data_IF_844083013206
#
_entry.id   IF_844083013206
#
_cell.length_a   1.000
_cell.length_b   1.000
_cell.length_c   1.000
_cell.angle_alpha   90.00
_cell.angle_beta   90.00
_cell.angle_gamma   90.00
#
_symmetry.space_group_name_H-M   'P 1'
#
loop_
_entity.id
_entity.type
_entity.pdbx_description
1 polymer ?
#
# COMPACT_ATOMS: atom_id res chain seq x y z
N UNK A 1 2.45 5.84 -20.64
CA UNK A 1 1.33 4.56 -20.37
C UNK A 1 1.73 4.62 -18.61
N UNK A 2 0.62 4.50 -18.73
CA UNK A 2 0.33 4.11 -16.67
C UNK A 2 0.27 2.93 -16.36
N UNK A 3 1.05 2.65 -15.02
CA UNK A 3 0.58 1.42 -14.63
C UNK A 3 -0.92 1.02 -14.14
N UNK A 4 -1.59 -0.02 -14.05
CA UNK A 4 -2.55 -0.74 -13.84
C UNK A 4 -2.90 -1.66 -13.01
N UNK A 5 -3.43 -1.67 -11.18
CA UNK A 5 -3.07 -2.24 -10.32
C UNK A 5 -4.50 -2.51 -9.82
N UNK A 6 -4.83 -3.75 -8.75
CA UNK A 6 -5.17 -3.65 -8.13
C UNK A 6 -4.59 -4.05 -6.30
N UNK A 7 -5.32 -3.08 -5.93
CA UNK A 7 -4.11 -3.64 -4.15
C UNK A 7 -5.75 -4.11 -3.41
N UNK A 8 -5.40 -5.18 -2.60
CA UNK A 8 -5.99 -5.53 -1.92
C UNK A 8 -5.24 -6.15 -0.47
N UNK A 9 -5.89 -5.87 0.60
CA UNK A 9 -5.75 -6.59 1.53
C UNK A 9 -5.92 -8.24 2.27
N UNK A 10 -4.58 -8.94 1.93
CA UNK A 10 -4.60 -10.42 1.82
C UNK A 10 -4.57 -11.28 3.44
N UNK A 11 -5.84 -11.43 3.47
CA UNK A 11 -6.14 -12.42 4.85
C UNK A 11 -6.26 -11.05 5.89
N UNK A 12 -5.90 -11.45 7.15
CA UNK A 12 -6.20 -11.04 8.27
C UNK A 12 -5.00 -10.53 8.77
N UNK A 13 -5.29 -8.77 9.49
CA UNK A 13 -3.90 -8.85 9.89
C UNK A 13 -3.31 -9.40 11.09
N UNK A 14 -1.94 -9.59 11.35
CA UNK A 14 -1.29 -10.37 12.36
C UNK A 14 -0.81 -9.72 13.84
N UNK A 15 -1.02 -9.79 14.88
CA UNK A 15 -0.70 -8.83 15.84
C UNK A 15 0.66 -9.22 16.16
N UNK A 16 1.93 -8.06 16.36
CA UNK A 16 2.87 -8.75 17.22
C UNK A 16 3.52 -7.81 18.27
N UNK A 17 2.61 -6.37 18.76
CA UNK A 17 2.70 -6.01 19.90
C UNK A 17 1.08 -5.45 19.84
N UNK A 18 0.48 -4.94 20.85
CA UNK A 18 -0.78 -4.35 21.44
C UNK A 18 -1.24 -3.34 19.99
N UNK A 19 -0.28 -2.35 19.56
CA UNK A 19 -0.50 -1.72 18.57
C UNK A 19 -0.02 -1.67 17.22
N UNK A 20 0.76 -2.93 17.28
CA UNK A 20 1.18 -3.09 15.93
C UNK A 20 1.25 -4.68 15.13
N UNK A 21 0.60 -4.05 14.15
CA UNK A 21 0.14 -5.37 13.05
C UNK A 21 1.06 -5.84 11.70
N UNK A 22 1.16 -7.06 11.33
CA UNK A 22 1.69 -7.31 10.32
C UNK A 22 0.42 -7.37 9.56
N UNK A 23 0.40 -6.31 8.29
CA UNK A 23 -0.40 -6.77 7.25
C UNK A 23 -0.06 -6.84 6.00
N UNK A 24 -0.59 -7.62 5.35
CA UNK A 24 -0.33 -7.77 4.03
C UNK A 24 -1.59 -7.65 2.84
N UNK A 25 -0.77 -7.11 1.82
CA UNK A 25 -1.53 -6.68 0.42
C UNK A 25 -1.29 -7.84 -0.89
N UNK A 26 -2.09 -7.87 -1.75
CA UNK A 26 -2.20 -8.59 -2.82
C UNK A 26 -1.88 -7.23 -3.84
N UNK A 27 -0.61 -7.38 -4.53
CA UNK A 27 -0.90 -5.96 -5.76
C UNK A 27 -1.04 -7.10 -7.59
N UNK A 28 -2.02 -6.39 -7.52
CA UNK A 28 -2.09 -7.61 -8.90
C UNK A 28 -1.45 -6.43 -10.08
N UNK A 29 -0.91 -7.14 -10.95
CA UNK A 29 -0.68 -6.14 -11.56
C UNK A 29 -1.58 -6.40 -13.14
N UNK A 30 -2.65 -5.14 -13.38
CA UNK A 30 -3.46 -5.60 -14.50
C UNK A 30 -2.71 -5.05 -16.18
N UNK A 31 -1.53 -4.38 -15.74
CA UNK A 31 -1.09 -3.87 -17.01
C UNK A 31 -0.27 -4.74 -17.68
N UNK A 32 0.76 -4.88 -19.41
CA UNK A 32 0.83 -5.37 -20.11
C UNK A 32 2.20 -5.56 -20.07
N UNK A 33 2.87 -4.66 -19.36
CA UNK A 33 4.72 -4.54 -19.08
C UNK A 33 4.43 -4.65 -17.34
N UNK A 34 5.82 -5.37 -17.38
CA UNK A 34 6.48 -5.62 -15.82
C UNK A 34 6.33 -4.35 -14.38
N UNK A 35 5.62 -4.59 -13.66
CA UNK A 35 5.91 -3.56 -12.47
C UNK A 35 7.28 -3.61 -11.30
N UNK A 36 7.56 -2.88 -11.19
CA UNK A 36 8.79 -2.51 -9.93
C UNK A 36 8.80 -2.22 -8.92
N UNK A 37 8.23 -2.85 -7.36
CA UNK A 37 7.78 -2.35 -6.64
C UNK A 37 8.73 -1.95 -5.68
N UNK A 38 9.12 -0.44 -5.27
CA UNK A 38 9.88 0.00 -4.74
C UNK A 38 9.91 0.10 -3.71
N UNK A 39 8.64 0.63 -2.97
CA UNK A 39 8.62 0.98 -1.53
C UNK A 39 7.23 0.66 -1.16
N UNK A 40 6.99 0.87 -0.13
CA UNK A 40 5.31 1.19 0.34
C UNK A 40 5.13 1.63 1.73
N UNK A 41 4.18 2.35 2.01
CA UNK A 41 4.13 3.15 3.02
C UNK A 41 2.83 3.60 3.66
N UNK A 42 2.47 3.46 4.84
CA UNK A 42 0.93 3.84 5.49
C UNK A 42 1.06 5.61 6.22
N UNK A 43 0.60 6.41 5.22
CA UNK A 43 1.12 8.07 5.60
C UNK A 43 0.44 8.16 7.20
N UNK A 44 -1.00 7.62 7.37
CA UNK A 44 -2.32 7.93 7.67
C UNK A 44 -2.06 8.20 9.16
N UNK A 45 -2.51 9.39 9.81
CA UNK A 45 -2.59 9.41 11.16
C UNK A 45 -2.29 8.23 12.02
N UNK A 46 -3.26 7.40 12.99
CA UNK A 46 -2.99 6.68 13.99
C UNK A 46 -2.77 5.37 12.99
N UNK A 47 -2.92 5.42 11.99
CA UNK A 47 -2.65 3.90 11.18
C UNK A 47 -1.72 4.08 10.23
N UNK A 48 -0.90 3.77 10.73
CA UNK A 48 0.67 4.28 9.77
C UNK A 48 1.75 3.24 9.88
N UNK A 49 3.03 3.45 8.98
CA UNK A 49 3.90 2.76 8.98
C UNK A 49 5.15 3.82 8.42
N UNK A 50 6.17 3.50 8.42
CA UNK A 50 7.07 4.02 8.16
C UNK A 50 6.99 3.62 6.50
N UNK A 51 8.06 4.02 5.66
CA UNK A 51 8.51 3.90 4.48
C UNK A 51 9.43 2.20 4.78
N UNK A 52 8.71 1.21 3.96
CA UNK A 52 9.46 0.13 3.67
C UNK A 52 10.00 0.47 2.40
N UNK A 53 11.09 -0.15 2.23
CA UNK A 53 12.09 -0.55 0.89
C UNK A 53 12.36 -1.64 0.48
N UNK A 54 11.87 -2.15 -0.39
CA UNK A 54 12.17 -3.25 -1.06
C UNK A 54 13.77 -3.85 -1.47
N UNK A 55 14.45 -4.40 -0.91
CA UNK A 55 15.74 -4.59 -1.52
C UNK A 55 15.92 -6.24 -1.82
N UNK A 56 16.21 -7.00 -2.80
CA UNK A 56 15.83 -6.29 -4.43
C UNK A 56 14.07 -5.73 -4.14
N UNK A 57 14.06 -4.95 -5.09
CA UNK A 57 12.97 -4.21 -5.31
C UNK A 57 11.35 -5.59 -5.68
N UNK A 58 10.62 -5.64 -5.56
CA UNK A 58 9.59 -7.12 -5.87
C UNK A 58 9.12 -6.66 -7.28
N UNK A 59 9.49 -7.82 -8.15
CA UNK A 59 9.04 -7.82 -9.76
C UNK A 59 7.98 -8.66 -10.01
N UNK A 60 7.12 -7.82 -10.40
CA UNK A 60 5.22 -8.18 -11.04
C UNK A 60 5.35 -8.17 -12.14
N UNK A 61 5.42 -9.74 -12.88
CA UNK A 61 4.65 -9.79 -14.31
C UNK A 61 3.96 -9.19 -14.84
N UNK A 62 3.75 -9.08 -16.31
CA UNK A 62 2.38 -8.46 -16.34
C UNK A 62 1.70 -9.70 -16.15
N UNK A 63 0.09 -9.18 -15.90
CA UNK A 63 -1.00 -10.04 -15.66
C UNK A 63 -0.93 -10.95 -14.29
N UNK A 64 0.09 -10.81 -13.47
CA UNK A 64 0.32 -11.81 -12.15
C UNK A 64 0.57 -10.84 -10.75
N UNK A 65 0.43 -11.37 -10.15
CA UNK A 65 0.31 -11.52 -8.58
C UNK A 65 1.50 -11.01 -7.82
N UNK A 66 1.63 -9.60 -6.93
CA UNK A 66 2.75 -9.76 -5.92
C UNK A 66 2.30 -9.62 -4.70
N UNK A 67 3.14 -9.95 -3.27
CA UNK A 67 2.12 -9.36 -1.99
C UNK A 67 3.01 -8.66 -1.26
N UNK A 68 3.07 -7.54 -0.49
CA UNK A 68 3.68 -6.88 0.14
C UNK A 68 2.88 -7.37 1.45
N UNK A 69 4.08 -6.80 2.40
CA UNK A 69 4.04 -6.98 3.84
C UNK A 69 4.46 -5.85 4.53
N UNK A 70 3.74 -5.18 5.58
CA UNK A 70 3.96 -4.22 6.27
C UNK A 70 3.31 -4.13 7.64
N UNK A 71 4.71 -3.50 8.49
CA UNK A 71 4.12 -3.47 10.03
C UNK A 71 3.64 -2.28 10.09
N UNK A 72 2.62 -2.17 10.73
CA UNK A 72 1.97 -1.15 10.68
C UNK A 72 1.08 -0.85 12.71
N UNK A 73 1.64 0.55 12.91
CA UNK A 73 0.95 1.07 14.34
C UNK A 73 -0.06 1.26 13.87
N UNK A 74 -1.35 0.69 14.61
CA UNK A 74 -2.85 1.31 14.80
C UNK A 74 -2.98 1.53 16.22
N UNK A 75 -3.59 2.58 16.46
CA UNK A 75 -3.49 3.59 17.85
C UNK A 75 -5.28 3.39 17.33
N UNK A 76 -5.89 3.13 16.87
CA UNK A 76 -7.62 3.49 16.70
C UNK A 76 -8.13 2.50 17.86
N UNK A 77 -9.44 3.24 18.43
CA UNK A 77 -10.07 2.39 19.51
C UNK A 77 -10.82 1.36 18.78
N UNK A 78 -10.79 0.53 19.11
CA UNK A 78 -11.81 -0.88 18.84
C UNK A 78 -13.21 -0.56 18.27
N UNK A 79 -13.71 -0.38 17.66
CA UNK A 79 -15.14 -0.53 16.69
C UNK A 79 -14.82 0.71 16.09
N UNK A 80 -14.02 1.48 16.03
CA UNK A 80 -13.66 2.59 14.72
C UNK A 80 -13.93 2.22 13.57
N UNK A 81 -14.28 3.36 12.53
CA UNK A 81 -13.94 2.85 11.25
C UNK A 81 -13.20 4.48 11.21
N UNK A 82 -12.03 4.25 10.19
CA UNK A 82 -11.28 5.04 9.37
C UNK A 82 -11.20 5.12 7.84
N UNK A 83 -11.62 6.59 7.02
CA UNK A 83 -12.04 6.60 6.10
C UNK A 83 -10.73 7.63 5.51
N UNK A 84 -10.27 7.56 4.43
CA UNK A 84 -9.13 8.34 3.57
C UNK A 84 -8.11 7.89 4.35
N UNK A 85 -7.54 6.71 4.58
CA UNK A 85 -6.64 5.78 5.20
C UNK A 85 -5.99 5.55 2.81
N UNK A 86 -4.60 5.27 3.35
CA UNK A 86 -3.66 5.37 2.11
C UNK A 86 -2.95 4.24 2.27
N UNK A 87 -2.52 3.36 1.44
CA UNK A 87 -1.15 2.72 1.00
C UNK A 87 -1.32 3.46 -0.30
N UNK A 88 0.64 3.76 -0.35
CA UNK A 88 1.24 4.48 -0.98
C UNK A 88 2.25 3.89 -1.79
N UNK A 89 2.63 3.47 -2.57
CA UNK A 89 3.23 2.40 -3.11
C UNK A 89 4.38 3.34 -4.23
N UNK A 90 5.65 2.87 -4.34
CA UNK A 90 6.75 3.87 -5.42
C UNK A 90 7.26 2.39 -6.27
N UNK A 91 6.86 3.25 -7.50
CA UNK A 91 6.94 1.84 -8.85
C UNK A 91 7.78 2.21 -10.14
N UNK A 92 8.53 1.62 -10.69
CA UNK A 92 8.77 1.94 -11.55
C UNK A 92 8.23 1.18 -12.78
N UNK A 93 7.63 1.51 -14.02
CA UNK A 93 6.60 1.03 -14.84
C UNK A 93 6.81 1.58 -15.97
N UNK A 94 7.51 0.28 -17.19
CA UNK A 94 8.03 1.22 -18.30
C UNK A 94 8.97 1.99 -18.51
N UNK A 95 10.23 1.60 -17.46
CA UNK A 95 11.16 2.77 -17.37
C UNK A 95 10.82 4.29 -16.67
N UNK A 96 9.50 4.32 -16.40
CA UNK A 96 9.25 5.69 -15.45
C UNK A 96 8.63 5.46 -14.09
N UNK A 97 9.11 6.43 -13.38
CA UNK A 97 8.15 6.23 -11.63
C UNK A 97 7.06 6.62 -11.60
N UNK A 98 6.60 5.95 -11.24
CA UNK A 98 4.89 6.45 -10.76
C UNK A 98 4.90 6.18 -8.80
N UNK A 99 3.61 6.65 -8.46
CA UNK A 99 3.38 6.96 -7.39
C UNK A 99 1.96 5.90 -7.77
N UNK A 100 1.49 4.63 -6.91
CA UNK A 100 0.55 4.34 -6.65
C UNK A 100 -0.16 4.65 -5.33
N UNK A 101 -1.40 5.26 -5.13
CA UNK A 101 -2.53 5.24 -4.21
C UNK A 101 -3.14 4.60 -3.79
N UNK A 102 -3.57 4.05 -3.11
CA UNK A 102 -5.05 3.10 -2.84
C UNK A 102 -5.64 3.48 -1.46
N UNK A 103 -6.41 4.15 -1.99
CA UNK A 103 -7.56 4.48 -1.08
C UNK A 103 -8.32 3.51 -0.17
N UNK A 104 -8.54 3.63 1.59
CA UNK A 104 -8.66 2.41 2.11
C UNK A 104 -9.86 3.27 3.15
N UNK A 105 -10.42 1.86 3.43
CA UNK A 105 -11.79 1.79 4.58
C UNK A 105 -11.14 1.08 5.40
N UNK A 106 -10.52 1.65 6.65
CA UNK A 106 -10.19 0.80 7.79
C UNK A 106 -11.29 0.59 8.29
N UNK A 107 -11.43 -1.01 9.27
CA UNK A 107 -12.55 -1.28 9.89
C UNK A 107 -11.36 -1.71 11.55
N UNK A 108 -11.77 -1.68 12.74
CA UNK A 108 -10.85 -2.12 13.81
C UNK A 108 -12.22 -2.24 14.57
N UNK A 109 -11.91 -3.74 14.62
CA UNK A 109 -12.96 -4.82 15.29
C UNK A 109 -12.70 -4.85 16.90
N UNK A 110 -13.23 -5.17 17.60
CA UNK A 110 -13.46 -5.21 19.24
C UNK A 110 -12.07 -5.42 19.71
N UNK A 111 -11.20 -5.93 19.31
CA UNK A 111 -9.93 -6.21 19.69
C UNK A 111 -8.88 -5.40 18.96
N UNK A 112 -9.11 -4.64 18.36
CA UNK A 112 -8.30 -3.44 17.55
C UNK A 112 -7.74 -4.08 16.46
N UNK A 113 -8.25 -5.26 16.07
CA UNK A 113 -7.34 -5.57 14.52
C UNK A 113 -8.14 -4.61 13.13
N UNK A 114 -7.45 -4.25 12.60
CA UNK A 114 -7.70 -3.67 11.40
C UNK A 114 -7.84 -4.37 10.09
N UNK A 115 -8.65 -4.14 9.75
CA UNK A 115 -9.33 -4.99 8.33
C UNK A 115 -9.50 -3.88 7.76
N UNK A 116 -8.67 -3.54 5.80
CA UNK A 116 -8.92 -2.53 4.93
C UNK A 116 -9.70 -2.93 4.07
N UNK A 117 -10.71 -2.48 3.05
CA UNK A 117 -11.57 -2.46 2.07
C UNK A 117 -10.91 -1.49 1.03
N UNK A 118 -10.45 -1.72 -0.07
CA UNK A 118 -10.01 -0.45 -1.23
C UNK A 118 -11.03 -0.17 -1.63
N UNK A 119 -11.03 1.71 -1.88
CA UNK A 119 -12.01 2.24 -2.21
C UNK A 119 -11.81 2.74 -3.69
N UNK A 120 -10.76 2.75 -3.42
CA UNK A 120 -10.09 3.95 -5.22
C UNK A 120 -8.45 3.57 -5.28
N UNK A 121 -8.29 3.18 -6.23
CA UNK A 121 -6.86 3.24 -6.59
C UNK A 121 -6.20 4.18 -7.91
N UNK A 122 -5.54 5.29 -7.40
CA UNK A 122 -5.11 6.14 -8.53
C UNK A 122 -3.66 6.40 -8.42
N UNK A 123 -3.15 6.57 -9.57
CA UNK A 123 -1.87 6.92 -10.40
C UNK A 123 -0.98 8.24 -10.59
N UNK A 124 0.10 8.46 -9.85
CA UNK A 124 0.48 9.73 -10.33
C UNK A 124 1.96 9.80 -10.99
N UNK A 125 2.51 9.94 -11.86
CA UNK A 125 3.33 10.08 -12.76
C UNK A 125 4.61 11.32 -11.50
N UNK A 126 5.52 10.53 -11.48
CA UNK A 126 7.04 10.42 -10.66
C UNK A 126 7.44 11.86 -11.19
N UNK A 127 7.77 13.00 -11.47
CA UNK A 127 8.98 13.27 -12.59
C UNK A 127 9.07 15.01 -12.25
N UNK A 128 9.45 15.65 -12.69
CA UNK A 128 9.71 17.26 -12.49
C UNK A 128 9.00 18.22 -11.20
N UNK A 129 7.75 17.80 -10.76
CA UNK A 129 7.45 18.27 -9.94
C UNK A 129 7.88 17.74 -9.00
N UNK A 130 8.51 16.52 -8.03
CA UNK A 130 8.91 15.68 -7.71
C UNK A 130 10.61 16.48 -7.14
N UNK A 131 11.21 16.20 -8.51
CA UNK A 131 12.45 17.26 -8.31
C UNK A 131 12.51 18.46 -7.82
N UNK A 132 11.13 19.17 -8.21
CA UNK A 132 11.51 20.78 -7.66
C UNK A 132 11.40 20.89 -6.87
N UNK A 133 9.96 19.74 -5.74
CA UNK A 133 10.09 19.97 -4.62
C UNK A 133 11.19 19.42 -3.69
N UNK A 134 11.69 18.44 -4.64
CA UNK A 134 13.07 18.30 -3.57
C UNK A 134 13.93 19.28 -3.16
#
# INVERSE_FOLDING_TARGET
>A
MEPKVHIEQDGPAHAQRPDRWVISWNIQNLGAAPLQVLAARLPHGKFRSEEKLFEPPLDIPANENGRIEIKACCGEAPGAEVENAFVILRVNYVAAPWLILARLRIRIDDRGKPASTTELITVQPVGFSERWAG
#
